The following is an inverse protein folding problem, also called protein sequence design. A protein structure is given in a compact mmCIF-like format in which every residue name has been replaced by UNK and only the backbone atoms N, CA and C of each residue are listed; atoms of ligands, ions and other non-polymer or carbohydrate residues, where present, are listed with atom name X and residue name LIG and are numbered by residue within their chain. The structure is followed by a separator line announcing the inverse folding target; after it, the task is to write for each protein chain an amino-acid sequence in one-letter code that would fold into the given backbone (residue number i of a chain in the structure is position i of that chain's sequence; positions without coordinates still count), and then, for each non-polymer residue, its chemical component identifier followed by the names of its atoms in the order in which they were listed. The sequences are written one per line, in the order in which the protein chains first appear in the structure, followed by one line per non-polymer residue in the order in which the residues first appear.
data_IF_362118544022
#
_entry.id   IF_362118544022
#
_cell.length_a   1.000
_cell.length_b   1.000
_cell.length_c   1.000
_cell.angle_alpha   90.00
_cell.angle_beta   90.00
_cell.angle_gamma   90.00
#
_symmetry.space_group_name_H-M   'P 1'
#
loop_
_entity.id
_entity.type
_entity.pdbx_description
1 polymer ?
#
# COMPACT_ATOMS: atom_id res chain seq x y z
N UNK A 1 -11.17 -4.18 -2.80
CA UNK A 1 -10.54 -3.10 -2.03
C UNK A 1 -9.54 -2.51 -3.24
N UNK A 2 -9.45 -1.45 -3.91
CA UNK A 2 -8.84 -0.81 -4.55
C UNK A 2 -8.20 0.26 -4.14
N UNK A 3 -6.51 0.06 -3.85
CA UNK A 3 -5.84 1.04 -2.66
C UNK A 3 -4.32 1.40 -3.48
N UNK A 4 -4.63 2.72 -4.05
CA UNK A 4 -3.78 3.64 -4.79
C UNK A 4 -2.70 4.32 -3.81
N UNK A 5 -1.80 4.28 -3.49
CA UNK A 5 -0.48 5.15 -3.48
C UNK A 5 0.65 5.85 -4.37
N UNK A 6 1.50 6.88 -3.78
CA UNK A 6 2.06 7.47 -3.92
C UNK A 6 3.60 7.29 -3.20
N UNK A 7 4.71 6.43 -3.63
CA UNK A 7 5.45 5.77 -2.76
C UNK A 7 6.46 6.64 -3.33
N UNK A 8 8.09 7.09 -2.21
CA UNK A 8 9.65 7.19 -2.88
C UNK A 8 9.89 6.19 -2.82
N UNK A 9 11.09 6.62 -4.29
CA UNK A 9 11.76 5.17 -4.71
C UNK A 9 12.50 5.40 -3.54
N UNK A 10 12.22 4.30 -2.58
CA UNK A 10 13.26 3.51 -1.75
C UNK A 10 13.10 1.60 -1.54
N UNK A 11 14.02 1.10 -1.07
CA UNK A 11 14.58 0.18 -1.43
C UNK A 11 13.07 -0.66 0.05
N UNK A 12 12.35 -1.47 0.00
CA UNK A 12 11.80 -2.41 1.01
C UNK A 12 9.96 -1.68 1.29
N UNK A 13 9.89 -0.41 0.58
CA UNK A 13 8.74 0.17 0.73
C UNK A 13 7.47 -0.88 0.18
N UNK A 14 7.79 -1.48 -0.76
CA UNK A 14 6.47 -2.45 -0.97
C UNK A 14 6.22 -3.78 -0.01
N UNK A 15 7.38 -4.00 0.32
CA UNK A 15 7.79 -5.09 1.47
C UNK A 15 7.01 -4.27 2.99
N UNK A 16 7.17 -3.51 3.18
CA UNK A 16 6.58 -2.93 4.05
C UNK A 16 5.34 -2.77 3.82
N UNK A 17 4.71 -1.83 3.10
CA UNK A 17 3.05 -2.06 2.81
C UNK A 17 2.42 -3.33 2.86
N UNK A 18 3.07 -4.32 2.04
CA UNK A 18 2.61 -5.86 1.99
C UNK A 18 2.42 -6.72 3.43
N UNK A 19 3.69 -6.28 4.69
CA UNK A 19 3.66 -6.57 5.31
C UNK A 19 2.47 -6.27 6.50
N UNK A 20 2.31 -4.66 6.35
CA UNK A 20 1.16 -3.98 7.18
C UNK A 20 -0.09 -4.71 6.71
N UNK A 21 -0.40 -5.31 5.31
CA UNK A 21 -1.81 -5.56 4.86
C UNK A 21 -1.68 -7.14 5.52
N UNK A 22 -0.76 -7.89 4.99
CA UNK A 22 -0.86 -9.21 5.99
C UNK A 22 -1.26 -8.82 7.37
N UNK A 23 -0.82 -8.75 8.14
CA UNK A 23 -0.84 -8.85 9.82
C UNK A 23 -2.28 -8.25 9.95
N UNK A 24 -2.98 -7.14 9.31
CA UNK A 24 -4.00 -6.67 9.20
C UNK A 24 -5.30 -8.01 8.86
N UNK A 25 -4.58 -9.29 8.14
CA UNK A 25 -5.15 -10.68 7.75
C UNK A 25 -5.77 -9.60 6.27
N UNK A 26 -5.56 -8.80 5.35
CA UNK A 26 -5.83 -8.72 3.97
C UNK A 26 -5.09 -9.64 3.11
N UNK A 27 -5.97 -9.95 2.59
CA UNK A 27 -5.38 -10.72 0.96
C UNK A 27 -5.55 -10.27 0.03
N UNK A 28 -3.96 -10.33 -0.23
CA UNK A 28 -4.04 -8.95 -1.71
C UNK A 28 -3.86 -9.72 -3.05
N UNK A 29 -4.40 -9.79 -3.89
CA UNK A 29 -5.26 -10.00 -4.85
C UNK A 29 -3.66 -9.59 -6.05
N UNK A 30 -3.39 -8.38 -6.37
CA UNK A 30 -2.82 -8.01 -7.47
C UNK A 30 -2.14 -6.68 -7.16
N UNK A 31 -0.71 -6.79 -6.86
CA UNK A 31 -0.17 -5.25 -6.91
C UNK A 31 0.35 -4.74 -8.52
N UNK A 32 0.33 -3.64 -8.58
CA UNK A 32 0.78 -2.94 -9.78
C UNK A 32 1.96 -1.71 -9.32
N UNK A 33 2.77 -1.67 -9.72
CA UNK A 33 3.27 -0.42 -10.21
C UNK A 33 3.51 0.24 -11.11
N UNK A 34 3.44 1.46 -11.45
CA UNK A 34 3.48 2.01 -12.66
C UNK A 34 4.53 3.13 -13.03
N UNK A 35 4.85 3.53 -13.91
CA UNK A 35 6.08 4.17 -13.98
C UNK A 35 6.77 4.90 -13.31
N UNK A 36 7.81 5.39 -13.13
CA UNK A 36 8.15 6.68 -11.76
C UNK A 36 7.81 7.86 -12.67
N UNK A 37 7.39 8.68 -11.69
CA UNK A 37 7.27 9.95 -11.80
C UNK A 37 7.72 10.97 -11.09
N UNK A 38 8.61 11.61 -11.27
CA UNK A 38 9.66 12.64 -10.74
C UNK A 38 10.04 11.58 -9.68
N UNK A 39 10.34 12.08 -8.42
CA UNK A 39 10.77 10.83 -7.40
C UNK A 39 9.65 10.07 -6.85
N UNK A 40 8.55 9.73 -7.07
CA UNK A 40 7.30 8.92 -6.87
C UNK A 40 7.05 7.98 -7.38
N UNK A 41 6.68 7.04 -7.27
CA UNK A 41 6.38 5.57 -7.77
C UNK A 41 4.39 5.31 -7.50
N UNK A 42 3.88 5.33 -8.66
CA UNK A 42 2.81 4.65 -8.26
C UNK A 42 2.59 3.05 -7.74
N UNK A 43 1.64 3.20 -7.19
CA UNK A 43 1.42 1.78 -6.72
C UNK A 43 -0.17 1.79 -6.36
N UNK A 44 -0.79 -0.04 -7.41
CA UNK A 44 -2.16 0.43 -7.29
C UNK A 44 -1.93 -0.96 -6.53
N UNK A 45 -2.98 -1.45 -5.17
CA UNK A 45 -2.88 -2.79 -4.63
C UNK A 45 -4.13 -2.80 -5.02
N UNK A 46 -5.25 -4.17 -5.49
CA UNK A 46 -6.29 -4.85 -5.33
C UNK A 46 -6.30 -5.64 -4.48
N UNK A 47 -6.94 -5.84 -3.38
CA UNK A 47 -7.43 -6.31 -2.08
C UNK A 47 -9.20 -7.38 -2.37
N UNK A 48 -8.91 -8.62 -1.82
CA UNK A 48 -10.25 -9.06 -1.74
C UNK A 48 -11.14 -8.50 -0.42
N UNK A 49 -12.73 -8.38 -0.60
CA UNK A 49 -13.38 -7.31 -0.17
C UNK A 49 -13.23 -7.96 1.33
N UNK A 50 -13.22 -6.96 2.48
CA UNK A 50 -12.74 -7.21 3.86
C UNK A 50 -13.34 -6.16 4.66
N UNK A 51 -13.62 -6.29 6.11
CA UNK A 51 -13.96 -5.25 7.01
C UNK A 51 -13.64 -3.95 6.85
N UNK A 52 -14.11 -3.22 6.78
CA UNK A 52 -13.89 -1.49 6.11
C UNK A 52 -12.76 -1.01 7.42
N UNK A 53 -13.34 -1.32 8.85
CA UNK A 53 -12.41 -0.74 10.13
C UNK A 53 -10.94 -1.26 9.78
N UNK A 54 -10.93 -2.86 9.53
CA UNK A 54 -9.65 -3.52 9.16
C UNK A 54 -8.88 -2.48 8.29
N UNK A 55 -9.56 -1.93 6.84
CA UNK A 55 -8.68 -1.29 6.22
C UNK A 55 -8.72 0.01 6.47
N UNK A 56 -9.17 0.79 7.11
CA UNK A 56 -8.89 2.01 7.58
C UNK A 56 -7.66 1.81 8.48
N UNK A 57 -7.23 0.63 9.43
CA UNK A 57 -6.51 0.72 10.56
C UNK A 57 -5.05 0.38 9.44
N UNK A 58 -5.43 -0.21 8.54
CA UNK A 58 -4.49 -1.16 7.62
C UNK A 58 -3.55 0.61 6.85
N UNK A 59 -4.64 1.16 6.14
CA UNK A 59 -4.62 2.49 5.70
C UNK A 59 -3.57 3.57 6.49
N UNK A 60 -4.13 3.68 7.46
CA UNK A 60 -3.32 4.54 8.80
C UNK A 60 -1.79 3.92 8.78
N UNK A 61 -1.57 2.41 9.09
CA UNK A 61 -0.69 2.19 9.22
C UNK A 61 0.60 2.56 8.34
N UNK A 62 0.02 2.89 6.96
CA UNK A 62 0.73 2.63 5.69
C UNK A 62 1.03 4.39 5.28
N UNK A 63 0.13 5.13 5.59
CA UNK A 63 0.24 6.25 5.82
C UNK A 63 1.20 6.47 6.42
N UNK A 64 1.31 6.24 7.75
CA UNK A 64 2.09 6.48 8.75
C UNK A 64 3.55 6.25 8.14
N UNK A 65 3.94 5.50 7.21
CA UNK A 65 5.64 4.92 6.52
C UNK A 65 5.80 6.75 5.72
N UNK A 66 7.53 6.53 6.02
CA UNK A 66 7.86 7.75 5.66
C UNK A 66 7.61 8.13 3.92
N UNK A 67 7.92 7.04 3.51
CA UNK A 67 8.39 7.06 1.82
C UNK A 67 7.09 7.06 1.52
N UNK A 68 5.83 7.44 1.81
CA UNK A 68 4.27 6.98 1.44
C UNK A 68 3.91 8.75 1.50
N UNK A 69 3.48 9.20 -0.10
CA UNK A 69 3.32 10.32 0.24
C UNK A 69 1.68 10.70 -0.51
N UNK A 70 0.75 9.72 -0.08
CA UNK A 70 0.00 9.55 -0.52
C UNK A 70 -1.06 8.38 -0.79
#
# INVERSE_FOLDING_TARGET
YYIRLNAEDQTGVLADVTTILSRAGISIDAIMQQSRLKDLIPIVILTDPIVESKMDDALAQIQALPAIRG
#
